data_IF_015953990511
#
_entry.id   IF_015953990511
#
_cell.length_a   1.000
_cell.length_b   1.000
_cell.length_c   1.000
_cell.angle_alpha   90.00
_cell.angle_beta   90.00
_cell.angle_gamma   90.00
#
_symmetry.space_group_name_H-M   'P 1'
#
loop_
_entity.id
_entity.type
_entity.pdbx_description
1 polymer ?
#
# COMPACT_ATOMS: atom_id res chain seq x y z
N UNK A 1 -0.15 -8.25 -9.08
CA UNK A 1 -1.41 -7.67 -9.57
C UNK A 1 -1.53 -6.65 -9.40
N UNK A 2 -2.41 -6.25 -10.77
CA UNK A 2 -3.43 -4.73 -10.75
C UNK A 2 -4.48 -4.38 -9.86
N UNK A 3 -4.60 -3.56 -8.82
CA UNK A 3 -5.95 -3.72 -8.56
C UNK A 3 -5.97 -2.00 -8.29
N UNK A 4 -7.69 -2.10 -8.06
CA UNK A 4 -8.52 -0.68 -7.92
C UNK A 4 -8.20 -0.32 -6.59
N UNK A 5 -7.45 0.87 -5.95
CA UNK A 5 -7.95 1.50 -4.54
C UNK A 5 -8.48 2.01 -4.09
N UNK A 6 -9.12 2.47 -3.22
CA UNK A 6 -9.33 4.44 -2.87
C UNK A 6 -8.49 4.65 -1.46
N UNK A 7 -8.20 5.29 -1.73
CA UNK A 7 -7.12 5.90 -0.92
C UNK A 7 -7.86 6.13 0.48
N UNK A 8 -7.16 5.60 2.03
CA UNK A 8 -8.38 6.25 3.24
C UNK A 8 -8.07 6.46 4.18
N UNK A 9 -6.28 7.08 4.05
CA UNK A 9 -5.67 7.80 5.27
C UNK A 9 -4.97 9.28 4.19
N UNK A 10 -4.43 9.98 4.44
CA UNK A 10 -3.61 11.13 3.65
C UNK A 10 -1.87 10.54 3.70
N UNK A 11 -1.32 10.96 3.03
CA UNK A 11 0.23 10.36 2.50
C UNK A 11 0.94 11.44 3.27
N UNK A 12 1.78 10.94 4.62
CA UNK A 12 2.68 12.01 4.87
C UNK A 12 3.86 12.11 4.03
N UNK A 13 4.82 13.08 3.91
CA UNK A 13 6.26 13.30 3.42
C UNK A 13 6.96 12.33 4.21
N UNK A 14 7.91 11.86 2.95
CA UNK A 14 8.83 10.96 3.43
C UNK A 14 9.85 11.67 4.50
N UNK A 15 10.04 10.63 5.04
CA UNK A 15 11.08 11.32 6.77
C UNK A 15 12.39 9.89 6.50
N UNK A 16 13.38 10.27 6.28
CA UNK A 16 14.35 9.09 6.26
C UNK A 16 14.17 8.16 4.63
N UNK A 17 14.68 7.11 5.06
CA UNK A 17 15.09 6.07 4.40
C UNK A 17 13.74 4.85 4.15
N UNK A 18 13.28 4.80 5.32
CA UNK A 18 12.01 3.59 5.70
C UNK A 18 10.71 4.45 4.49
N UNK A 19 9.97 2.72 4.00
CA UNK A 19 9.20 3.04 2.66
C UNK A 19 7.93 3.76 3.24
N UNK A 20 7.34 4.74 2.29
CA UNK A 20 6.02 5.07 2.94
C UNK A 20 5.22 4.20 2.77
N UNK A 21 4.06 4.36 3.87
CA UNK A 21 3.14 3.57 4.06
C UNK A 21 1.59 4.29 3.61
N UNK A 22 0.93 3.77 2.69
CA UNK A 22 -0.44 4.24 2.32
C UNK A 22 -1.54 2.80 3.11
N UNK A 23 -3.02 3.31 3.48
CA UNK A 23 -3.77 3.03 3.98
C UNK A 23 -4.77 2.65 2.45
N UNK A 24 -5.13 2.01 2.32
CA UNK A 24 -6.42 1.56 1.34
C UNK A 24 -7.24 1.25 1.66
N UNK A 25 -8.65 0.74 0.45
CA UNK A 25 -9.53 0.02 0.53
C UNK A 25 -9.45 -0.58 -0.61
N UNK A 26 -9.73 -2.09 -1.32
CA UNK A 26 -9.83 -2.22 -2.69
C UNK A 26 -11.64 -1.87 -3.17
N UNK A 27 -11.40 -1.64 -4.27
CA UNK A 27 -13.06 -0.76 -4.49
C UNK A 27 -13.60 -2.26 -4.55
N UNK A 28 -13.47 -3.34 -5.09
CA UNK A 28 -13.93 -4.36 -5.35
C UNK A 28 -13.98 -5.35 -3.78
N UNK A 29 -13.79 -4.74 -2.71
CA UNK A 29 -14.01 -5.59 -1.37
C UNK A 29 -15.08 -5.44 -1.00
N UNK A 30 -16.05 -6.44 -0.81
CA UNK A 30 -17.06 -6.46 0.10
C UNK A 30 -16.92 -6.10 1.36
N UNK A 31 -15.90 -6.87 1.95
CA UNK A 31 -15.79 -6.81 3.51
C UNK A 31 -15.31 -5.10 3.81
N UNK A 32 -14.69 -4.10 2.57
CA UNK A 32 -14.60 -2.65 2.58
C UNK A 32 -13.17 -3.06 4.15
N UNK A 33 -12.50 -3.76 4.01
CA UNK A 33 -10.65 -4.51 4.56
C UNK A 33 -10.50 -2.81 4.27
N UNK A 34 -9.12 -2.58 5.36
CA UNK A 34 -8.56 -1.73 5.27
C UNK A 34 -6.92 -2.19 5.31
N UNK A 35 -6.46 -1.87 3.90
CA UNK A 35 -4.60 -2.69 3.94
C UNK A 35 -3.91 -1.50 3.92
N UNK A 36 -2.63 -1.85 4.49
CA UNK A 36 -1.34 -1.18 4.64
C UNK A 36 -0.70 -1.49 3.17
N UNK A 37 -0.33 -0.53 2.18
CA UNK A 37 0.37 -0.79 0.70
C UNK A 37 2.07 0.02 0.88
N UNK A 38 2.77 -0.51 1.00
CA UNK A 38 4.10 -0.41 1.29
C UNK A 38 4.78 0.47 0.50
N UNK A 39 5.58 1.67 -0.35
CA UNK A 39 5.94 1.98 -1.39
C UNK A 39 7.24 2.23 -1.09
N UNK A 40 8.48 1.60 -1.89
CA UNK A 40 9.36 1.27 -1.41
C UNK A 40 10.57 2.55 -2.65
N UNK A 41 9.99 2.39 -3.87
CA UNK A 41 10.76 2.55 -4.66
C UNK A 41 9.69 4.16 -5.30
N UNK A 42 8.83 3.92 -4.66
CA UNK A 42 7.86 5.40 -5.64
C UNK A 42 7.37 6.35 -4.13
N UNK A 43 7.56 7.71 -4.34
CA UNK A 43 7.07 7.97 -3.27
C UNK A 43 5.54 8.90 -3.55
N UNK A 44 4.77 8.29 -2.78
CA UNK A 44 2.84 8.78 -3.11
C UNK A 44 3.05 9.98 -2.72
N UNK A 45 3.51 10.72 -2.10
CA UNK A 45 3.58 12.07 -1.54
C UNK A 45 3.71 12.83 -3.00
N UNK A 46 4.76 12.63 -3.53
CA UNK A 46 5.16 13.48 -4.82
C UNK A 46 4.41 12.77 -5.98
N UNK A 47 4.18 11.63 -6.31
CA UNK A 47 3.22 11.05 -7.03
C UNK A 47 1.35 11.58 -6.84
N UNK A 48 1.00 12.87 -5.79
CA UNK A 48 0.13 13.35 -5.63
C UNK A 48 -0.85 12.60 -5.51
N UNK A 49 -0.80 10.86 -4.93
CA UNK A 49 -1.72 10.66 -3.99
C UNK A 49 -2.31 11.52 -2.89
N UNK A 50 -3.72 11.26 -2.56
CA UNK A 50 -4.57 11.85 -1.83
C UNK A 50 -5.63 10.86 -0.97
N UNK A 51 -6.33 11.43 -0.12
CA UNK A 51 -7.43 10.95 0.68
C UNK A 51 -8.58 10.85 -0.37
N UNK A 52 -9.26 9.71 -0.17
CA UNK A 52 -10.46 9.68 -1.47
C UNK A 52 -10.05 9.40 -2.33
N UNK A 53 -9.08 9.46 -3.30
CA UNK A 53 -8.46 9.61 -4.79
C UNK A 53 -8.86 7.71 -4.80
N UNK A 54 -8.85 7.55 -6.30
CA UNK A 54 -8.93 5.98 -6.61
C UNK A 54 -7.65 5.85 -7.66
N UNK A 55 -7.21 5.21 -7.71
CA UNK A 55 -5.87 4.69 -8.00
C UNK A 55 -5.75 3.42 -8.71
N UNK A 56 -4.86 2.65 -9.62
CA UNK A 56 -4.55 1.53 -9.89
C UNK A 56 -3.37 0.97 -9.35
N UNK A 57 -2.91 0.15 -8.58
CA UNK A 57 -1.59 -0.21 -8.12
C UNK A 57 -1.63 -1.86 -8.38
N UNK A 58 0.16 -1.74 -9.10
CA UNK A 58 0.60 -3.15 -8.97
C UNK A 58 1.14 -3.37 -7.70
N UNK A 59 0.40 -3.98 -7.02
CA UNK A 59 0.76 -4.77 -5.50
C UNK A 59 1.48 -6.00 -5.81
N UNK A 60 2.39 -6.50 -4.58
CA UNK A 60 3.02 -7.94 -4.62
C UNK A 60 3.00 -7.58 -3.42
N UNK A 61 2.64 -9.44 -3.28
CA UNK A 61 3.08 -9.47 -1.55
C UNK A 61 4.80 -9.87 -1.56
N UNK A 62 4.97 -9.63 -0.40
CA UNK A 62 6.43 -9.81 0.51
C UNK A 62 6.15 -10.35 1.44
N UNK A 63 6.99 -11.46 2.01
CA UNK A 63 6.98 -12.37 3.07
C UNK A 63 8.40 -12.12 3.35
N UNK A 64 8.27 -11.92 5.20
CA UNK A 64 9.17 -11.62 5.64
C UNK A 64 9.07 -12.59 6.75
N UNK A 65 10.53 -13.42 6.96
CA UNK A 65 10.66 -15.00 8.40
C UNK A 65 11.45 -13.75 9.34
N UNK A 66 10.69 -13.52 10.55
CA UNK A 66 11.38 -13.84 11.75
C UNK A 66 11.35 -14.95 12.58
N UNK A 67 12.60 -14.87 12.99
CA UNK A 67 12.62 -16.00 13.65
C UNK A 67 13.08 -15.23 14.92
N UNK A 68 12.62 -15.77 16.18
CA UNK A 68 12.76 -15.27 17.33
C UNK A 68 14.28 -16.02 18.26
N UNK A 69 14.82 -14.85 18.77
CA UNK A 69 16.02 -15.22 19.00
C UNK A 69 15.56 -15.87 20.27
N UNK A 70 15.30 -15.63 21.12
CA UNK A 70 14.94 -16.70 22.57
C UNK A 70 14.55 -17.92 22.59
N UNK A 71 13.55 -17.97 21.26
CA UNK A 71 12.61 -19.79 21.16
C UNK A 71 12.94 -20.29 19.88
N UNK A 72 13.36 -19.58 18.91
CA UNK A 72 13.67 -20.25 17.40
C UNK A 72 12.46 -20.14 16.42
N UNK A 73 11.27 -19.79 17.58
CA UNK A 73 10.42 -20.01 16.63
C UNK A 73 10.11 -19.00 15.32
N UNK A 74 9.82 -19.33 14.49
CA UNK A 74 9.46 -18.42 13.04
C UNK A 74 7.99 -18.08 12.93
N UNK A 75 8.39 -16.53 12.35
CA UNK A 75 6.73 -15.82 12.53
C UNK A 75 6.91 -15.84 10.51
N UNK A 76 5.80 -15.75 10.49
CA UNK A 76 5.85 -15.16 8.87
C UNK A 76 4.81 -14.35 9.10
N UNK A 77 5.52 -12.70 8.40
CA UNK A 77 4.92 -11.89 7.73
C UNK A 77 4.81 -11.38 6.74
N UNK A 78 3.18 -11.12 6.56
CA UNK A 78 3.16 -10.97 4.79
C UNK A 78 2.90 -9.37 4.60
N UNK A 79 3.59 -8.70 3.93
CA UNK A 79 3.49 -7.07 3.66
C UNK A 79 2.56 -6.71 2.07
N UNK A 80 2.10 -6.20 1.86
CA UNK A 80 1.60 -5.50 0.81
C UNK A 80 2.56 -4.67 0.02
N UNK A 81 3.29 -4.25 -1.50
CA UNK A 81 4.32 -3.63 -1.74
C UNK A 81 3.64 -3.28 -3.10
N UNK A 82 3.50 -1.78 -3.36
CA UNK A 82 3.60 -1.40 -3.94
C UNK A 82 4.48 -0.68 -5.36
N UNK A 83 4.52 -1.57 -6.55
CA UNK A 83 5.66 -1.37 -7.88
C UNK A 83 5.59 -0.35 -8.66
N UNK A 84 4.17 -0.09 -9.20
CA UNK A 84 3.73 0.71 -9.83
C UNK A 84 2.56 1.79 -9.53
N UNK A 85 2.39 2.74 -9.64
CA UNK A 85 1.08 3.62 -9.18
C UNK A 85 0.36 4.46 -10.60
N UNK A 86 -0.88 4.48 -10.88
CA UNK A 86 -1.34 5.05 -11.71
C UNK A 86 -2.73 6.20 -11.50
N UNK A 87 -2.60 7.32 -11.40
CA UNK A 87 -4.28 8.01 -11.19
C UNK A 87 -5.13 7.07 -12.17
N UNK A 88 -6.47 7.38 -11.58
CA UNK A 88 -7.66 6.51 -12.41
C UNK A 88 -8.48 7.89 -12.79
N UNK A 89 -8.64 8.48 -13.37
CA UNK A 89 -9.19 9.79 -13.84
C UNK A 89 -10.47 9.22 -13.69
N UNK A 90 -11.31 9.94 -12.88
CA UNK A 90 -12.72 10.04 -12.78
C UNK A 90 -13.49 10.71 -13.81
N UNK A 91 -14.03 10.49 -14.83
CA UNK A 91 -14.73 10.73 -15.72
C UNK A 91 -15.87 11.57 -15.04
N UNK A 92 -15.87 12.74 -14.62
CA UNK A 92 -17.37 13.14 -14.04
C UNK A 92 -18.29 13.04 -15.15
N UNK A 93 -19.62 12.47 -14.33
CA UNK A 93 -20.88 12.28 -14.49
C UNK A 93 -21.52 13.49 -14.61
#
# INVERSE_FOLDING_TARGET
MKLQVRIKEGVALKVGNEPQSVIVEFVDDKEKQRFEVLFYDLDPFQLGIRLWDIWELTIKWKSEIFTDPKTEVKSYFTHLTCTKAKPIMQMQK
#
